data_IF_678420705716
#
_entry.id   IF_678420705716
#
_cell.length_a   1.000
_cell.length_b   1.000
_cell.length_c   1.000
_cell.angle_alpha   90.00
_cell.angle_beta   90.00
_cell.angle_gamma   90.00
#
_symmetry.space_group_name_H-M   'P 1'
#
loop_
_entity.id
_entity.type
_entity.pdbx_description
1 polymer ?
#
# COMPACT_ATOMS: atom_id res chain seq x y z
N UNK A 9 -10.11 -16.71 0.09
CA UNK A 9 -8.76 -17.25 0.26
C UNK A 9 -8.09 -16.76 1.54
N UNK A 10 -6.78 -16.54 1.48
CA UNK A 10 -6.05 -15.98 2.61
C UNK A 10 -5.82 -14.50 2.46
N UNK A 11 -6.74 -13.82 1.79
CA UNK A 11 -6.60 -12.41 1.50
C UNK A 11 -7.02 -11.56 2.70
N UNK A 12 -6.14 -10.63 3.11
CA UNK A 12 -6.41 -9.73 4.22
C UNK A 12 -6.82 -8.34 3.77
N UNK A 13 -7.01 -8.13 2.47
CA UNK A 13 -7.30 -6.79 1.96
C UNK A 13 -8.68 -6.34 2.42
N UNK A 14 -8.85 -5.05 2.74
CA UNK A 14 -10.20 -4.53 3.04
C UNK A 14 -11.12 -4.55 1.83
N UNK A 15 -12.35 -4.08 2.01
CA UNK A 15 -13.36 -4.13 0.95
C UNK A 15 -12.92 -3.31 -0.25
N UNK A 16 -12.64 -2.02 -0.04
CA UNK A 16 -12.34 -1.13 -1.16
C UNK A 16 -10.97 -1.40 -1.78
N UNK A 17 -10.06 -2.03 -1.04
CA UNK A 17 -8.74 -2.33 -1.60
C UNK A 17 -8.83 -3.47 -2.61
N UNK A 18 -9.61 -4.51 -2.28
CA UNK A 18 -9.80 -5.60 -3.23
C UNK A 18 -10.55 -5.13 -4.48
N UNK A 19 -11.35 -4.07 -4.37
CA UNK A 19 -11.98 -3.48 -5.54
C UNK A 19 -10.93 -2.89 -6.49
N UNK A 20 -9.97 -2.15 -5.93
CA UNK A 20 -8.95 -1.50 -6.74
C UNK A 20 -8.03 -2.55 -7.37
N UNK A 21 -7.79 -3.66 -6.68
CA UNK A 21 -6.97 -4.73 -7.24
C UNK A 21 -7.76 -5.49 -8.30
N UNK A 22 -9.08 -5.58 -8.15
CA UNK A 22 -9.89 -6.38 -9.07
C UNK A 22 -10.03 -5.69 -10.42
N UNK A 23 -10.12 -4.37 -10.44
CA UNK A 23 -10.36 -3.65 -11.69
C UNK A 23 -9.21 -3.88 -12.68
N UNK A 24 -9.55 -3.94 -13.97
CA UNK A 24 -8.57 -4.19 -15.02
C UNK A 24 -8.60 -3.12 -16.11
N UNK A 25 -9.22 -1.97 -15.84
CA UNK A 25 -9.32 -0.89 -16.81
C UNK A 25 -8.01 -0.17 -17.10
N UNK A 26 -7.20 0.21 -16.09
CA UNK A 26 -6.08 1.16 -16.34
C UNK A 26 -5.14 0.71 -17.45
N UNK A 27 -4.76 -0.59 -17.56
CA UNK A 27 -3.97 -1.00 -18.73
C UNK A 27 -4.85 -1.20 -19.96
N UNK A 28 -4.76 -0.28 -20.91
CA UNK A 28 -5.66 -0.20 -22.05
C UNK A 28 -4.95 -0.68 -23.30
N UNK A 29 -5.60 -1.56 -24.05
CA UNK A 29 -5.05 -2.09 -25.29
C UNK A 29 -5.56 -1.26 -26.47
N UNK A 30 -4.64 -0.67 -27.22
CA UNK A 30 -4.96 0.25 -28.31
C UNK A 30 -4.67 -0.34 -29.68
N UNK A 31 -4.44 -1.65 -29.76
CA UNK A 31 -4.09 -2.27 -31.02
C UNK A 31 -5.31 -2.39 -31.92
N UNK A 32 -5.06 -2.45 -33.23
CA UNK A 32 -6.14 -2.56 -34.20
C UNK A 32 -6.91 -3.85 -34.02
N UNK A 33 -8.24 -3.75 -34.04
CA UNK A 33 -9.09 -4.91 -33.89
C UNK A 33 -9.14 -5.72 -35.19
N UNK A 34 -9.65 -6.94 -35.09
CA UNK A 34 -9.75 -7.80 -36.26
C UNK A 34 -10.74 -7.24 -37.27
N UNK A 35 -11.85 -6.66 -36.81
CA UNK A 35 -12.88 -6.16 -37.71
C UNK A 35 -12.41 -5.00 -38.57
N UNK A 36 -11.40 -4.26 -38.10
CA UNK A 36 -10.80 -3.21 -38.91
C UNK A 36 -9.78 -3.76 -39.90
N UNK A 37 -9.36 -5.01 -39.73
CA UNK A 37 -8.32 -5.62 -40.54
C UNK A 37 -8.81 -6.72 -41.47
N UNK A 38 -9.75 -7.55 -41.02
CA UNK A 38 -10.17 -8.72 -41.77
C UNK A 38 -11.68 -8.72 -41.95
N UNK A 39 -12.13 -9.48 -42.95
CA UNK A 39 -13.55 -9.70 -43.16
C UNK A 39 -14.09 -10.69 -42.13
N UNK A 40 -15.42 -10.67 -41.93
CA UNK A 40 -16.02 -11.57 -40.96
C UNK A 40 -15.83 -13.02 -41.36
N UNK A 41 -15.76 -13.30 -42.66
CA UNK A 41 -15.45 -14.65 -43.11
C UNK A 41 -13.99 -14.98 -42.81
N UNK A 42 -13.10 -14.00 -42.95
CA UNK A 42 -11.69 -14.24 -42.67
C UNK A 42 -11.43 -14.39 -41.18
N UNK A 43 -12.22 -13.73 -40.34
CA UNK A 43 -12.09 -13.94 -38.90
C UNK A 43 -12.52 -15.35 -38.53
N UNK A 44 -13.65 -15.80 -39.08
CA UNK A 44 -14.13 -17.17 -38.88
C UNK A 44 -13.51 -18.08 -39.94
N UNK A 45 -12.21 -18.34 -39.77
CA UNK A 45 -11.47 -19.09 -40.78
C UNK A 45 -11.24 -20.54 -40.37
N UNK A 46 -10.45 -20.75 -39.30
CA UNK A 46 -10.20 -22.05 -38.68
C UNK A 46 -9.77 -23.08 -39.71
N UNK A 47 -8.55 -22.97 -40.24
CA UNK A 47 -8.18 -23.79 -41.39
C UNK A 47 -8.00 -25.27 -41.07
N UNK A 48 -8.26 -26.09 -42.07
CA UNK A 48 -8.12 -27.54 -41.94
C UNK A 48 -6.66 -27.93 -41.74
N UNK A 49 -6.45 -29.22 -41.45
CA UNK A 49 -5.10 -29.69 -41.18
C UNK A 49 -4.21 -29.55 -42.40
N UNK A 50 -4.73 -29.88 -43.60
CA UNK A 50 -3.93 -29.77 -44.81
C UNK A 50 -3.62 -28.32 -45.14
N UNK A 51 -4.56 -27.41 -44.88
CA UNK A 51 -4.32 -26.00 -45.15
C UNK A 51 -3.19 -25.46 -44.30
N UNK A 52 -3.10 -25.91 -43.04
CA UNK A 52 -2.04 -25.45 -42.16
C UNK A 52 -0.67 -25.91 -42.65
N UNK A 53 -0.57 -27.20 -43.02
CA UNK A 53 0.71 -27.74 -43.49
C UNK A 53 1.15 -27.04 -44.77
N UNK A 54 0.19 -26.64 -45.61
CA UNK A 54 0.53 -25.90 -46.82
C UNK A 54 1.12 -24.55 -46.49
N UNK A 55 0.57 -23.87 -45.47
CA UNK A 55 1.13 -22.60 -45.03
C UNK A 55 2.53 -22.78 -44.46
N UNK A 56 2.70 -23.75 -43.56
CA UNK A 56 4.00 -23.97 -42.96
C UNK A 56 5.04 -24.37 -44.00
N UNK A 57 4.59 -24.97 -45.11
CA UNK A 57 5.50 -25.40 -46.16
C UNK A 57 6.09 -24.26 -46.98
N UNK A 58 5.55 -23.05 -46.87
CA UNK A 58 6.09 -21.93 -47.64
C UNK A 58 7.45 -21.50 -47.10
N UNK A 59 7.69 -21.70 -45.80
CA UNK A 59 8.99 -21.35 -45.23
C UNK A 59 10.10 -22.30 -45.67
N UNK A 60 9.75 -23.50 -46.11
CA UNK A 60 10.75 -24.44 -46.60
C UNK A 60 11.43 -23.89 -47.85
N UNK A 61 12.75 -24.04 -47.92
CA UNK A 61 13.51 -23.56 -49.07
C UNK A 61 13.13 -24.39 -50.30
N UNK A 62 12.58 -23.73 -51.31
CA UNK A 62 12.13 -24.42 -52.51
C UNK A 62 12.07 -23.43 -53.66
N UNK A 63 12.01 -23.97 -54.88
CA UNK A 63 11.86 -23.20 -56.09
C UNK A 63 10.41 -23.26 -56.54
N UNK A 64 9.77 -22.10 -56.64
CA UNK A 64 8.34 -22.03 -56.89
C UNK A 64 8.03 -21.96 -58.39
N UNK A 65 6.93 -22.57 -58.77
CA UNK A 65 6.43 -22.56 -60.14
C UNK A 65 6.01 -21.13 -60.49
N UNK A 66 6.18 -20.68 -61.73
CA UNK A 66 5.70 -19.33 -62.10
C UNK A 66 4.23 -19.09 -61.82
N UNK A 67 3.40 -20.13 -61.76
CA UNK A 67 1.99 -19.98 -61.40
C UNK A 67 1.58 -21.21 -60.60
N UNK A 68 1.65 -21.10 -59.28
CA UNK A 68 1.27 -22.17 -58.35
C UNK A 68 0.12 -21.64 -57.50
N UNK A 69 -1.12 -21.74 -57.99
CA UNK A 69 -2.25 -21.20 -57.22
C UNK A 69 -2.48 -21.90 -55.89
N UNK A 70 -1.98 -23.13 -55.72
CA UNK A 70 -2.09 -23.79 -54.42
C UNK A 70 -1.22 -23.09 -53.38
N UNK A 71 0.03 -22.79 -53.73
CA UNK A 71 0.90 -22.09 -52.79
C UNK A 71 0.48 -20.64 -52.61
N UNK A 72 -0.03 -20.01 -53.67
CA UNK A 72 -0.48 -18.62 -53.56
C UNK A 72 -1.71 -18.50 -52.67
N UNK A 73 -2.58 -19.52 -52.66
CA UNK A 73 -3.69 -19.51 -51.73
C UNK A 73 -3.21 -19.64 -50.29
N UNK A 74 -2.19 -20.48 -50.06
CA UNK A 74 -1.62 -20.60 -48.71
C UNK A 74 -0.96 -19.31 -48.26
N UNK A 75 -0.42 -18.53 -49.21
CA UNK A 75 0.19 -17.26 -48.85
C UNK A 75 -0.85 -16.28 -48.32
N UNK A 76 -2.04 -16.25 -48.92
CA UNK A 76 -3.11 -15.40 -48.41
C UNK A 76 -3.59 -15.90 -47.06
N UNK A 77 -3.80 -17.22 -46.93
CA UNK A 77 -4.26 -17.77 -45.67
C UNK A 77 -3.22 -17.60 -44.56
N UNK A 78 -1.93 -17.55 -44.93
CA UNK A 78 -0.89 -17.36 -43.92
C UNK A 78 -1.01 -15.99 -43.27
N UNK A 79 -1.40 -14.97 -44.05
CA UNK A 79 -1.59 -13.64 -43.49
C UNK A 79 -2.79 -13.60 -42.55
N UNK A 80 -3.90 -14.24 -42.95
CA UNK A 80 -5.08 -14.28 -42.10
C UNK A 80 -4.76 -14.96 -40.77
N UNK A 81 -4.03 -16.07 -40.82
CA UNK A 81 -3.64 -16.75 -39.59
C UNK A 81 -2.64 -15.89 -38.81
N UNK A 82 -1.71 -15.24 -39.50
CA UNK A 82 -0.71 -14.41 -38.81
C UNK A 82 -1.38 -13.27 -38.06
N UNK A 83 -2.39 -12.64 -38.67
CA UNK A 83 -3.10 -11.56 -38.01
C UNK A 83 -3.90 -12.08 -36.83
N UNK A 84 -4.71 -13.12 -37.06
CA UNK A 84 -5.49 -13.71 -35.98
C UNK A 84 -4.61 -14.13 -34.81
N UNK A 85 -3.45 -14.71 -35.10
CA UNK A 85 -2.53 -15.08 -34.03
C UNK A 85 -1.96 -13.86 -33.34
N UNK A 86 -1.66 -12.81 -34.10
CA UNK A 86 -1.11 -11.60 -33.51
C UNK A 86 -2.08 -10.97 -32.52
N UNK A 87 -3.37 -10.92 -32.89
CA UNK A 87 -4.36 -10.33 -32.00
C UNK A 87 -4.49 -11.13 -30.72
N UNK A 88 -4.50 -12.47 -30.83
CA UNK A 88 -4.61 -13.30 -29.64
C UNK A 88 -3.41 -13.12 -28.72
N UNK A 89 -2.21 -13.05 -29.29
CA UNK A 89 -1.02 -12.86 -28.46
C UNK A 89 -1.05 -11.51 -27.75
N UNK A 90 -1.52 -10.47 -28.45
CA UNK A 90 -1.58 -9.14 -27.82
C UNK A 90 -2.55 -9.14 -26.64
N UNK A 91 -3.73 -9.72 -26.81
CA UNK A 91 -4.66 -9.84 -25.68
C UNK A 91 -4.02 -10.63 -24.54
N UNK A 92 -3.37 -11.74 -24.86
CA UNK A 92 -2.73 -12.55 -23.83
C UNK A 92 -1.63 -11.78 -23.12
N UNK A 93 -0.86 -10.98 -23.86
CA UNK A 93 0.18 -10.17 -23.26
C UNK A 93 -0.42 -9.21 -22.23
N UNK A 94 -1.46 -8.48 -22.63
CA UNK A 94 -2.14 -7.58 -21.70
C UNK A 94 -2.71 -8.36 -20.52
N UNK A 95 -3.50 -9.41 -20.81
CA UNK A 95 -4.08 -10.20 -19.74
C UNK A 95 -2.99 -10.81 -18.84
N UNK A 96 -1.81 -11.06 -19.40
CA UNK A 96 -0.71 -11.54 -18.57
C UNK A 96 -0.13 -10.41 -17.73
N UNK A 97 -0.12 -9.19 -18.26
CA UNK A 97 0.39 -8.05 -17.50
C UNK A 97 -0.51 -7.74 -16.31
N UNK A 98 -1.83 -7.77 -16.51
CA UNK A 98 -2.75 -7.55 -15.41
C UNK A 98 -2.60 -8.63 -14.34
N UNK A 99 -2.47 -9.90 -14.77
CA UNK A 99 -2.40 -11.00 -13.82
C UNK A 99 -1.18 -10.89 -12.93
N UNK A 100 -0.03 -10.52 -13.51
CA UNK A 100 1.20 -10.40 -12.73
C UNK A 100 1.09 -9.28 -11.71
N UNK A 101 0.42 -8.19 -12.05
CA UNK A 101 0.31 -7.06 -11.14
C UNK A 101 -0.53 -7.43 -9.93
N UNK A 102 -1.67 -8.07 -10.15
CA UNK A 102 -2.51 -8.51 -9.03
C UNK A 102 -1.74 -9.45 -8.10
N UNK A 103 -1.05 -10.43 -8.70
CA UNK A 103 -0.25 -11.35 -7.89
C UNK A 103 0.83 -10.61 -7.13
N UNK A 104 1.49 -9.65 -7.78
CA UNK A 104 2.53 -8.88 -7.10
C UNK A 104 1.95 -8.03 -5.98
N UNK A 105 0.80 -7.40 -6.23
CA UNK A 105 0.26 -6.44 -5.28
C UNK A 105 -0.45 -7.13 -4.11
N UNK A 106 -1.21 -8.17 -4.40
CA UNK A 106 -1.86 -8.93 -3.33
C UNK A 106 -0.80 -9.53 -2.40
N UNK A 107 0.30 -10.02 -2.98
CA UNK A 107 1.37 -10.58 -2.16
C UNK A 107 1.97 -9.54 -1.24
N UNK A 108 2.25 -8.34 -1.77
CA UNK A 108 2.77 -7.27 -0.94
C UNK A 108 1.76 -6.82 0.09
N UNK A 109 0.47 -6.85 -0.25
CA UNK A 109 -0.57 -6.51 0.71
C UNK A 109 -0.55 -7.47 1.90
N UNK A 110 -0.73 -8.75 1.63
CA UNK A 110 -0.77 -9.75 2.72
C UNK A 110 0.53 -9.76 3.51
N UNK A 111 1.66 -9.60 2.82
CA UNK A 111 2.94 -9.52 3.53
C UNK A 111 2.98 -8.32 4.47
N UNK A 112 2.33 -7.22 4.08
CA UNK A 112 2.39 -6.00 4.88
C UNK A 112 1.40 -6.04 6.04
N UNK A 113 0.18 -6.55 5.80
CA UNK A 113 -0.78 -6.67 6.89
C UNK A 113 -0.30 -7.65 7.94
N UNK A 114 0.47 -8.66 7.55
CA UNK A 114 1.04 -9.59 8.51
C UNK A 114 1.93 -8.88 9.50
N UNK A 115 2.92 -8.12 9.01
CA UNK A 115 3.79 -7.37 9.89
C UNK A 115 3.04 -6.29 10.65
N UNK A 116 1.93 -5.79 10.07
CA UNK A 116 1.14 -4.78 10.76
C UNK A 116 0.53 -5.33 12.04
N UNK A 117 0.02 -6.57 11.98
CA UNK A 117 -0.51 -7.20 13.20
C UNK A 117 0.60 -7.40 14.23
N UNK A 118 1.79 -7.80 13.77
CA UNK A 118 2.92 -7.94 14.68
C UNK A 118 3.19 -6.61 15.38
N UNK A 119 3.13 -5.51 14.64
CA UNK A 119 3.31 -4.19 15.23
C UNK A 119 2.13 -3.84 16.15
N UNK A 120 0.91 -4.15 15.70
CA UNK A 120 -0.28 -3.83 16.49
C UNK A 120 -0.24 -4.51 17.84
N UNK A 121 0.03 -5.83 17.85
CA UNK A 121 0.13 -6.54 19.12
C UNK A 121 1.27 -6.00 19.97
N UNK A 122 2.37 -5.60 19.34
CA UNK A 122 3.52 -5.09 20.08
C UNK A 122 3.21 -3.75 20.74
N UNK A 123 2.41 -2.91 20.08
CA UNK A 123 2.08 -1.61 20.65
C UNK A 123 1.11 -1.75 21.82
N UNK A 124 0.11 -2.62 21.69
CA UNK A 124 -0.83 -2.85 22.78
C UNK A 124 -0.12 -3.49 23.97
N UNK A 125 0.95 -4.24 23.73
CA UNK A 125 1.71 -4.85 24.81
C UNK A 125 2.25 -3.80 25.77
N UNK A 126 2.90 -2.77 25.24
CA UNK A 126 3.46 -1.72 26.08
C UNK A 126 2.40 -0.74 26.60
N UNK A 127 1.25 -0.65 25.92
CA UNK A 127 0.23 0.31 26.34
C UNK A 127 -0.64 -0.24 27.46
N UNK A 128 -0.79 -1.57 27.55
CA UNK A 128 -1.52 -2.16 28.67
C UNK A 128 -0.75 -2.08 29.98
N UNK A 129 0.58 -1.99 29.92
CA UNK A 129 1.39 -1.81 31.11
C UNK A 129 1.08 -0.52 31.82
N UNK A 130 0.85 -0.60 33.13
CA UNK A 130 0.45 0.57 33.91
C UNK A 130 1.64 1.49 34.18
N UNK A 131 1.32 2.76 34.38
CA UNK A 131 2.34 3.79 34.65
C UNK A 131 2.65 3.81 36.14
N UNK A 132 3.89 3.45 36.49
CA UNK A 132 4.35 3.47 37.87
C UNK A 132 5.44 4.49 38.11
N UNK A 133 5.71 5.37 37.13
CA UNK A 133 6.85 6.27 37.23
C UNK A 133 6.67 7.26 38.37
N UNK A 134 5.45 7.79 38.56
CA UNK A 134 5.22 8.74 39.64
C UNK A 134 5.42 8.08 41.01
N UNK A 135 4.91 6.88 41.19
CA UNK A 135 5.09 6.19 42.46
C UNK A 135 6.55 5.90 42.76
N UNK A 136 7.30 5.47 41.73
CA UNK A 136 8.72 5.17 41.93
C UNK A 136 9.51 6.41 42.31
N UNK A 137 9.22 7.55 41.66
CA UNK A 137 10.00 8.76 41.90
C UNK A 137 9.86 9.21 43.35
N UNK A 138 8.61 9.24 43.85
CA UNK A 138 8.39 9.67 45.23
C UNK A 138 9.00 8.67 46.21
N UNK A 139 8.86 7.38 45.92
CA UNK A 139 9.34 6.35 46.85
C UNK A 139 10.85 6.42 47.04
N UNK A 140 11.60 6.81 46.01
CA UNK A 140 13.05 6.79 46.09
C UNK A 140 13.65 8.05 46.72
N UNK A 141 12.89 9.16 46.76
CA UNK A 141 13.44 10.43 47.23
C UNK A 141 12.52 11.12 48.22
N UNK A 142 11.61 10.39 48.86
CA UNK A 142 10.69 11.04 49.81
C UNK A 142 11.41 11.49 51.07
N UNK A 143 12.51 10.82 51.44
CA UNK A 143 13.21 11.15 52.67
C UNK A 143 13.82 12.55 52.58
N UNK A 144 14.31 12.94 51.41
CA UNK A 144 14.94 14.25 51.22
C UNK A 144 13.95 15.40 51.21
N UNK A 145 12.67 15.18 51.55
CA UNK A 145 11.70 16.26 51.66
C UNK A 145 11.03 16.31 53.03
N UNK A 146 11.35 15.38 53.93
CA UNK A 146 10.82 15.43 55.29
C UNK A 146 11.36 16.67 56.00
N UNK A 147 10.61 17.20 56.97
CA UNK A 147 11.07 18.40 57.68
C UNK A 147 12.34 18.17 58.47
N UNK A 148 12.99 19.28 58.84
CA UNK A 148 14.29 19.20 59.51
C UNK A 148 14.12 18.74 60.96
N UNK A 149 13.03 19.12 61.62
CA UNK A 149 12.83 18.76 63.02
C UNK A 149 12.79 17.24 63.18
N UNK A 150 11.98 16.57 62.35
CA UNK A 150 11.92 15.11 62.31
C UNK A 150 11.59 14.52 63.68
N UNK A 151 10.56 15.05 64.32
CA UNK A 151 10.13 14.53 65.61
C UNK A 151 9.58 13.12 65.44
N UNK A 152 9.58 12.38 66.55
CA UNK A 152 9.27 10.95 66.51
C UNK A 152 7.92 10.68 65.88
N UNK A 153 6.85 11.25 66.46
CA UNK A 153 5.49 11.04 65.99
C UNK A 153 5.03 12.14 65.04
N UNK A 154 5.92 13.04 64.61
CA UNK A 154 5.56 14.05 63.63
C UNK A 154 5.80 13.58 62.20
N UNK A 155 6.80 12.72 61.99
CA UNK A 155 7.07 12.24 60.64
C UNK A 155 6.04 11.21 60.19
N UNK A 156 5.44 10.47 61.12
CA UNK A 156 4.42 9.50 60.74
C UNK A 156 3.18 10.17 60.19
N UNK A 157 2.83 11.36 60.68
CA UNK A 157 1.70 12.10 60.15
C UNK A 157 2.04 12.77 58.82
N UNK A 158 3.30 13.13 58.62
CA UNK A 158 3.73 13.67 57.33
C UNK A 158 3.67 12.60 56.24
N UNK A 159 4.02 11.36 56.59
CA UNK A 159 3.92 10.26 55.64
C UNK A 159 2.48 9.96 55.26
N UNK A 160 1.56 10.03 56.23
CA UNK A 160 0.15 9.80 55.93
C UNK A 160 -0.39 10.89 55.00
N UNK A 161 0.01 12.14 55.22
CA UNK A 161 -0.39 13.22 54.32
C UNK A 161 0.24 13.05 52.95
N UNK A 162 1.46 12.52 52.88
CA UNK A 162 2.07 12.22 51.60
C UNK A 162 1.28 11.16 50.84
N UNK A 163 0.88 10.08 51.53
CA UNK A 163 0.10 9.04 50.91
C UNK A 163 -1.21 9.53 50.33
N UNK A 164 -1.83 10.52 50.99
CA UNK A 164 -3.03 11.13 50.41
C UNK A 164 -2.71 11.85 49.11
N UNK A 165 -1.52 12.47 49.04
CA UNK A 165 -1.13 13.15 47.80
C UNK A 165 -0.76 12.15 46.71
N UNK A 166 -0.09 11.07 47.09
CA UNK A 166 0.32 10.08 46.09
C UNK A 166 -0.88 9.34 45.52
N UNK A 167 -1.84 8.98 46.38
CA UNK A 167 -3.05 8.32 45.88
C UNK A 167 -3.82 9.24 44.94
N UNK A 168 -3.87 10.53 45.25
CA UNK A 168 -4.51 11.49 44.35
C UNK A 168 -3.74 11.60 43.04
N UNK A 169 -2.41 11.42 43.08
CA UNK A 169 -1.63 11.50 41.86
C UNK A 169 -1.79 10.29 40.97
N UNK A 170 -1.96 9.12 41.57
CA UNK A 170 -2.14 7.91 40.78
C UNK A 170 -3.45 7.93 39.99
N UNK A 171 -4.36 8.85 40.33
CA UNK A 171 -5.51 9.06 39.46
C UNK A 171 -5.09 9.69 38.14
N UNK A 172 -4.02 10.48 38.13
CA UNK A 172 -3.51 11.02 36.87
C UNK A 172 -2.86 9.93 36.03
N UNK A 173 -2.13 9.02 36.67
CA UNK A 173 -1.61 7.85 35.96
C UNK A 173 -2.75 7.04 35.36
N UNK A 174 -3.87 6.93 36.08
CA UNK A 174 -5.03 6.24 35.55
C UNK A 174 -5.58 6.95 34.32
N UNK A 175 -5.60 8.29 34.35
CA UNK A 175 -6.02 9.04 33.17
C UNK A 175 -5.02 8.89 32.04
N UNK A 176 -3.73 8.79 32.38
CA UNK A 176 -2.69 8.65 31.37
C UNK A 176 -2.82 7.33 30.62
N UNK A 177 -3.10 6.24 31.34
CA UNK A 177 -3.32 4.96 30.68
C UNK A 177 -4.54 4.99 29.78
N UNK A 178 -5.58 5.73 30.16
CA UNK A 178 -6.76 5.85 29.31
C UNK A 178 -6.42 6.56 28.00
N UNK A 179 -5.59 7.61 28.08
CA UNK A 179 -5.24 8.36 26.88
C UNK A 179 -4.32 7.54 25.98
N UNK A 180 -3.27 6.94 26.54
CA UNK A 180 -2.30 6.22 25.73
C UNK A 180 -2.96 5.03 25.04
N UNK A 181 -4.02 4.48 25.62
CA UNK A 181 -4.78 3.44 24.93
C UNK A 181 -5.51 4.04 23.73
N UNK A 182 -6.23 5.15 23.94
CA UNK A 182 -6.96 5.77 22.84
C UNK A 182 -6.02 6.23 21.73
N UNK A 183 -4.86 6.76 22.09
CA UNK A 183 -3.91 7.20 21.08
C UNK A 183 -3.29 6.03 20.34
N UNK A 184 -2.94 4.97 21.07
CA UNK A 184 -2.38 3.79 20.41
C UNK A 184 -3.33 3.22 19.37
N UNK A 185 -4.64 3.18 19.70
CA UNK A 185 -5.62 2.72 18.73
C UNK A 185 -5.67 3.66 17.53
N UNK A 186 -5.66 4.97 17.78
CA UNK A 186 -5.64 5.93 16.67
C UNK A 186 -4.39 5.77 15.83
N UNK A 187 -3.25 5.47 16.47
CA UNK A 187 -2.02 5.21 15.74
C UNK A 187 -2.17 3.99 14.84
N UNK A 188 -2.78 2.93 15.36
CA UNK A 188 -2.94 1.70 14.59
C UNK A 188 -3.86 1.92 13.40
N UNK A 189 -4.94 2.66 13.60
CA UNK A 189 -5.87 2.93 12.51
C UNK A 189 -5.21 3.75 11.40
N UNK A 190 -4.34 4.70 11.78
CA UNK A 190 -3.59 5.44 10.78
C UNK A 190 -2.64 4.51 10.04
N UNK A 191 -2.00 3.59 10.77
CA UNK A 191 -1.06 2.67 10.15
C UNK A 191 -1.72 1.86 9.05
N UNK A 192 -2.83 1.18 9.39
CA UNK A 192 -3.50 0.33 8.41
C UNK A 192 -4.06 1.15 7.25
N UNK A 193 -4.66 2.30 7.56
CA UNK A 193 -5.15 3.18 6.50
C UNK A 193 -4.03 3.58 5.56
N UNK A 194 -2.84 3.83 6.10
CA UNK A 194 -1.69 4.17 5.26
C UNK A 194 -1.29 2.99 4.38
N UNK A 195 -1.21 1.79 4.97
CA UNK A 195 -0.89 0.60 4.20
C UNK A 195 -1.91 0.38 3.09
N UNK A 196 -3.19 0.62 3.38
CA UNK A 196 -4.22 0.53 2.35
C UNK A 196 -3.89 1.47 1.19
N UNK A 197 -3.57 2.72 1.50
CA UNK A 197 -3.29 3.70 0.46
C UNK A 197 -2.06 3.31 -0.36
N UNK A 198 -1.02 2.79 0.29
CA UNK A 198 0.17 2.37 -0.44
C UNK A 198 -0.19 1.26 -1.44
N UNK A 199 -0.97 0.27 -0.99
CA UNK A 199 -1.34 -0.83 -1.88
C UNK A 199 -2.19 -0.31 -3.04
N UNK A 200 -3.14 0.57 -2.75
CA UNK A 200 -3.94 1.17 -3.81
C UNK A 200 -3.07 1.91 -4.80
N UNK A 201 -2.24 2.84 -4.30
CA UNK A 201 -1.39 3.65 -5.17
C UNK A 201 -0.44 2.78 -5.98
N UNK A 202 0.08 1.72 -5.38
CA UNK A 202 1.05 0.86 -6.07
C UNK A 202 0.42 0.18 -7.26
N UNK A 203 -0.78 -0.38 -7.08
CA UNK A 203 -1.44 -1.11 -8.16
C UNK A 203 -1.72 -0.19 -9.34
N UNK A 204 -2.30 0.98 -9.08
CA UNK A 204 -2.62 1.92 -10.14
C UNK A 204 -1.36 2.45 -10.82
N UNK A 205 -0.28 2.62 -10.05
CA UNK A 205 0.95 3.16 -10.62
C UNK A 205 1.53 2.23 -11.67
N UNK A 206 1.62 0.93 -11.34
CA UNK A 206 2.16 -0.03 -12.30
C UNK A 206 1.33 -0.08 -13.57
N UNK A 207 0.01 -0.04 -13.44
CA UNK A 207 -0.84 -0.01 -14.62
C UNK A 207 -0.68 1.30 -15.39
N UNK A 208 -0.59 2.42 -14.66
CA UNK A 208 -0.56 3.72 -15.29
C UNK A 208 0.66 3.98 -16.15
N UNK A 209 1.75 3.23 -15.94
CA UNK A 209 3.00 3.45 -16.67
C UNK A 209 3.18 2.49 -17.83
N UNK A 210 2.26 1.56 -18.03
CA UNK A 210 2.39 0.59 -19.12
C UNK A 210 2.16 1.28 -20.45
N UNK A 211 3.22 1.40 -21.25
CA UNK A 211 3.18 2.11 -22.52
C UNK A 211 3.92 1.28 -23.55
N UNK A 212 3.28 0.27 -24.11
CA UNK A 212 3.96 -0.64 -25.04
C UNK A 212 4.06 -0.06 -26.42
N UNK A 213 4.96 -0.57 -27.26
CA UNK A 213 5.07 -0.08 -28.64
C UNK A 213 3.82 -0.42 -29.44
N UNK A 214 3.46 0.47 -30.35
CA UNK A 214 2.27 0.26 -31.16
C UNK A 214 2.57 -0.74 -32.27
N UNK A 215 1.51 -1.41 -32.73
CA UNK A 215 1.61 -2.44 -33.74
C UNK A 215 0.88 -2.05 -35.02
N UNK A 216 0.68 -0.75 -35.24
CA UNK A 216 -0.15 -0.29 -36.35
C UNK A 216 0.50 -0.61 -37.69
N UNK A 217 1.79 -0.29 -37.83
CA UNK A 217 2.46 -0.45 -39.12
C UNK A 217 2.49 -1.91 -39.54
N UNK A 218 2.63 -2.83 -38.58
CA UNK A 218 2.70 -4.25 -38.93
C UNK A 218 1.34 -4.82 -39.28
N UNK A 219 0.29 -4.43 -38.54
CA UNK A 219 -1.04 -4.96 -38.82
C UNK A 219 -1.64 -4.33 -40.08
N UNK A 220 -1.47 -3.03 -40.24
CA UNK A 220 -2.09 -2.34 -41.37
C UNK A 220 -1.52 -2.81 -42.70
N UNK A 221 -0.23 -3.17 -42.73
CA UNK A 221 0.37 -3.65 -43.96
C UNK A 221 -0.14 -5.04 -44.33
N UNK A 222 -0.31 -5.91 -43.34
CA UNK A 222 -0.77 -7.27 -43.60
C UNK A 222 -2.21 -7.27 -44.10
N UNK A 223 -3.07 -6.45 -43.50
CA UNK A 223 -4.46 -6.39 -43.95
C UNK A 223 -4.61 -5.72 -45.30
N UNK A 224 -3.62 -4.93 -45.72
CA UNK A 224 -3.69 -4.27 -47.02
C UNK A 224 -3.36 -5.23 -48.15
N UNK A 225 -2.32 -6.06 -47.98
CA UNK A 225 -2.03 -7.08 -48.98
C UNK A 225 -3.19 -8.02 -49.17
N UNK A 226 -3.88 -8.37 -48.08
CA UNK A 226 -5.06 -9.21 -48.19
C UNK A 226 -6.15 -8.50 -48.99
N UNK A 227 -6.33 -7.21 -48.76
CA UNK A 227 -7.35 -6.46 -49.49
C UNK A 227 -6.98 -6.31 -50.97
N UNK A 228 -5.69 -6.19 -51.26
CA UNK A 228 -5.25 -6.06 -52.66
C UNK A 228 -5.40 -7.39 -53.39
N UNK A 229 -4.88 -8.46 -52.81
CA UNK A 229 -4.85 -9.75 -53.50
C UNK A 229 -6.23 -10.36 -53.66
N UNK A 230 -7.04 -10.31 -52.59
CA UNK A 230 -8.20 -11.21 -52.50
C UNK A 230 -9.23 -10.92 -53.58
N UNK A 231 -9.66 -9.66 -53.70
CA UNK A 231 -10.76 -9.34 -54.60
C UNK A 231 -10.42 -8.32 -55.68
N UNK A 232 -9.38 -7.51 -55.49
CA UNK A 232 -9.06 -6.51 -56.52
C UNK A 232 -8.16 -7.08 -57.60
N UNK A 233 -7.04 -7.69 -57.21
CA UNK A 233 -6.10 -8.23 -58.18
C UNK A 233 -6.37 -9.67 -58.55
N UNK A 234 -7.00 -10.44 -57.65
CA UNK A 234 -7.23 -11.88 -57.82
C UNK A 234 -5.93 -12.54 -58.25
N UNK A 235 -4.92 -12.47 -57.38
CA UNK A 235 -3.57 -12.87 -57.77
C UNK A 235 -3.47 -14.38 -57.93
N UNK A 236 -4.18 -15.14 -57.09
CA UNK A 236 -4.05 -16.60 -57.11
C UNK A 236 -4.50 -17.18 -58.44
N UNK A 237 -5.43 -16.53 -59.13
CA UNK A 237 -5.98 -17.03 -60.39
C UNK A 237 -5.28 -16.49 -61.63
N UNK A 238 -4.71 -15.28 -61.55
CA UNK A 238 -3.98 -14.71 -62.68
C UNK A 238 -2.52 -15.13 -62.62
N UNK A 239 -1.91 -15.28 -63.79
CA UNK A 239 -0.47 -15.53 -63.88
C UNK A 239 0.33 -14.38 -63.28
N UNK A 240 0.79 -14.56 -62.04
CA UNK A 240 1.66 -13.63 -61.35
C UNK A 240 2.71 -14.45 -60.60
N UNK A 241 3.93 -13.91 -60.52
CA UNK A 241 5.05 -14.62 -59.92
C UNK A 241 4.70 -15.15 -58.53
N UNK A 242 4.71 -16.47 -58.38
CA UNK A 242 4.39 -17.09 -57.10
C UNK A 242 5.47 -16.78 -56.07
N UNK A 243 6.75 -16.86 -56.46
CA UNK A 243 7.83 -16.56 -55.53
C UNK A 243 7.76 -15.11 -55.03
N UNK A 244 7.15 -14.22 -55.82
CA UNK A 244 6.98 -12.85 -55.37
C UNK A 244 5.93 -12.75 -54.27
N UNK A 245 4.81 -13.47 -54.41
CA UNK A 245 3.75 -13.42 -53.40
C UNK A 245 4.19 -14.13 -52.13
N UNK A 246 4.89 -15.25 -52.25
CA UNK A 246 5.39 -15.95 -51.07
C UNK A 246 6.41 -15.09 -50.33
N UNK A 247 7.34 -14.47 -51.07
CA UNK A 247 8.30 -13.58 -50.42
C UNK A 247 7.61 -12.38 -49.78
N UNK A 248 6.53 -11.89 -50.40
CA UNK A 248 5.81 -10.75 -49.84
C UNK A 248 5.06 -11.15 -48.58
N UNK A 249 4.38 -12.30 -48.60
CA UNK A 249 3.62 -12.73 -47.44
C UNK A 249 4.53 -13.26 -46.33
N UNK A 250 5.72 -13.73 -46.68
CA UNK A 250 6.64 -14.22 -45.65
C UNK A 250 7.25 -13.07 -44.86
N UNK A 251 7.69 -12.01 -45.56
CA UNK A 251 8.22 -10.85 -44.86
C UNK A 251 7.14 -10.14 -44.07
N UNK A 252 5.87 -10.28 -44.48
CA UNK A 252 4.79 -9.67 -43.73
C UNK A 252 4.56 -10.38 -42.40
N UNK A 253 4.62 -11.72 -42.40
CA UNK A 253 4.50 -12.45 -41.14
C UNK A 253 5.67 -12.15 -40.21
N UNK A 254 6.88 -12.05 -40.76
CA UNK A 254 8.03 -11.74 -39.91
C UNK A 254 7.94 -10.32 -39.34
N UNK A 255 7.35 -9.39 -40.09
CA UNK A 255 7.11 -8.06 -39.56
C UNK A 255 6.14 -8.12 -38.38
N UNK A 256 5.13 -9.00 -38.46
CA UNK A 256 4.25 -9.22 -37.32
C UNK A 256 4.99 -9.85 -36.16
N UNK A 257 5.83 -10.86 -36.43
CA UNK A 257 6.57 -11.52 -35.37
C UNK A 257 7.53 -10.55 -34.70
N UNK A 258 8.19 -9.68 -35.48
CA UNK A 258 9.06 -8.67 -34.89
C UNK A 258 8.29 -7.74 -33.96
N UNK A 259 7.09 -7.32 -34.38
CA UNK A 259 6.31 -6.40 -33.55
C UNK A 259 5.87 -7.06 -32.25
N UNK A 260 5.39 -8.30 -32.31
CA UNK A 260 4.97 -8.99 -31.10
C UNK A 260 6.13 -9.22 -30.16
N UNK A 261 7.28 -9.65 -30.70
CA UNK A 261 8.47 -9.82 -29.87
C UNK A 261 8.96 -8.49 -29.32
N UNK A 262 8.74 -7.40 -30.06
CA UNK A 262 9.08 -6.07 -29.55
C UNK A 262 8.13 -5.66 -28.44
N UNK A 263 6.86 -6.04 -28.55
CA UNK A 263 5.88 -5.70 -27.52
C UNK A 263 6.09 -6.57 -26.28
N UNK A 264 6.16 -7.90 -26.47
CA UNK A 264 6.40 -8.79 -25.34
C UNK A 264 7.74 -8.48 -24.68
N UNK A 265 8.74 -8.09 -25.47
CA UNK A 265 10.01 -7.69 -24.90
C UNK A 265 9.89 -6.51 -23.97
N UNK A 266 9.07 -5.51 -24.36
CA UNK A 266 8.86 -4.36 -23.50
C UNK A 266 8.19 -4.78 -22.19
N UNK A 267 7.21 -5.68 -22.27
CA UNK A 267 6.53 -6.13 -21.05
C UNK A 267 7.46 -6.91 -20.14
N UNK A 268 8.37 -7.69 -20.74
CA UNK A 268 9.24 -8.57 -19.95
C UNK A 268 10.46 -7.84 -19.40
N UNK A 269 10.97 -6.85 -20.13
CA UNK A 269 12.24 -6.26 -19.79
C UNK A 269 12.10 -4.82 -19.28
N UNK A 270 11.52 -3.90 -20.06
CA UNK A 270 11.55 -2.48 -19.72
C UNK A 270 10.43 -2.11 -18.74
N UNK A 271 9.22 -2.59 -19.02
CA UNK A 271 8.09 -2.36 -18.11
C UNK A 271 8.30 -3.05 -16.78
N UNK A 272 8.96 -4.20 -16.78
CA UNK A 272 9.25 -4.89 -15.53
C UNK A 272 10.24 -4.12 -14.67
N UNK A 273 11.18 -3.42 -15.32
CA UNK A 273 12.07 -2.52 -14.58
C UNK A 273 11.28 -1.45 -13.84
N UNK A 274 10.28 -0.87 -14.50
CA UNK A 274 9.45 0.15 -13.86
C UNK A 274 8.71 -0.42 -12.66
N UNK A 275 8.04 -1.57 -12.85
CA UNK A 275 7.25 -2.14 -11.77
C UNK A 275 8.10 -2.51 -10.57
N UNK A 276 9.35 -2.92 -10.80
CA UNK A 276 10.22 -3.21 -9.66
C UNK A 276 10.63 -1.94 -8.95
N UNK A 277 10.96 -0.88 -9.70
CA UNK A 277 11.29 0.39 -9.08
C UNK A 277 10.12 0.93 -8.28
N UNK A 278 8.90 0.72 -8.78
CA UNK A 278 7.70 1.07 -8.01
C UNK A 278 7.60 0.19 -6.78
N UNK A 279 7.63 -1.13 -6.97
CA UNK A 279 7.46 -2.06 -5.85
C UNK A 279 8.50 -1.82 -4.76
N UNK A 280 9.73 -1.51 -5.16
CA UNK A 280 10.77 -1.25 -4.18
C UNK A 280 10.41 -0.06 -3.31
N UNK A 281 10.14 1.09 -3.92
CA UNK A 281 9.76 2.28 -3.15
C UNK A 281 8.45 2.05 -2.42
N UNK A 282 7.55 1.24 -2.98
CA UNK A 282 6.35 0.87 -2.25
C UNK A 282 6.70 0.07 -1.00
N UNK A 283 7.55 -0.95 -1.17
CA UNK A 283 8.00 -1.73 -0.02
C UNK A 283 8.79 -0.87 0.96
N UNK A 284 9.55 0.08 0.44
CA UNK A 284 10.37 0.93 1.30
C UNK A 284 9.52 1.76 2.24
N UNK A 285 8.48 2.40 1.72
CA UNK A 285 7.70 3.31 2.53
C UNK A 285 6.73 2.59 3.46
N UNK A 286 6.42 1.32 3.20
CA UNK A 286 5.69 0.52 4.17
C UNK A 286 6.55 0.25 5.40
N UNK A 287 7.83 -0.06 5.18
CA UNK A 287 8.76 -0.17 6.30
C UNK A 287 8.78 1.11 7.12
N UNK A 288 8.64 2.26 6.46
CA UNK A 288 8.60 3.53 7.17
C UNK A 288 7.30 3.65 7.96
N UNK A 289 6.21 3.13 7.41
CA UNK A 289 4.92 3.16 8.11
C UNK A 289 5.03 2.45 9.45
N UNK A 290 5.77 1.34 9.49
CA UNK A 290 5.97 0.63 10.74
C UNK A 290 6.81 1.47 11.71
N UNK A 291 7.99 1.92 11.25
CA UNK A 291 8.86 2.71 12.13
C UNK A 291 8.18 4.00 12.57
N UNK A 292 7.36 4.58 11.70
CA UNK A 292 6.63 5.79 12.06
C UNK A 292 5.67 5.52 13.22
N UNK A 293 4.86 4.46 13.09
CA UNK A 293 3.90 4.13 14.15
C UNK A 293 4.60 3.88 15.48
N UNK A 294 5.77 3.25 15.45
CA UNK A 294 6.47 2.95 16.69
C UNK A 294 6.95 4.23 17.38
N UNK A 295 7.50 5.17 16.61
CA UNK A 295 7.99 6.41 17.21
C UNK A 295 6.83 7.29 17.70
N UNK A 296 5.69 7.24 17.02
CA UNK A 296 4.51 7.95 17.51
C UNK A 296 4.10 7.42 18.86
N UNK A 297 4.04 6.09 19.01
CA UNK A 297 3.73 5.49 20.29
C UNK A 297 4.73 5.91 21.36
N UNK A 298 6.02 5.90 21.01
CA UNK A 298 7.06 6.33 21.94
C UNK A 298 6.85 7.77 22.38
N UNK A 299 6.63 8.66 21.40
CA UNK A 299 6.46 10.07 21.72
C UNK A 299 5.28 10.32 22.63
N UNK A 300 4.22 9.52 22.48
CA UNK A 300 3.09 9.62 23.40
C UNK A 300 3.51 9.24 24.82
N UNK A 301 4.19 8.11 24.97
CA UNK A 301 4.65 7.67 26.28
C UNK A 301 5.56 8.70 26.93
N UNK A 302 6.36 9.40 26.12
CA UNK A 302 7.24 10.43 26.67
C UNK A 302 6.42 11.57 27.26
N UNK A 303 5.32 11.94 26.59
CA UNK A 303 4.47 13.01 27.13
C UNK A 303 3.89 12.62 28.48
N UNK A 304 3.49 11.36 28.64
CA UNK A 304 2.98 10.90 29.93
C UNK A 304 4.09 10.85 30.98
N UNK A 305 5.29 10.40 30.58
CA UNK A 305 6.42 10.44 31.50
C UNK A 305 6.71 11.85 31.98
N UNK A 306 6.56 12.83 31.09
CA UNK A 306 6.78 14.22 31.47
C UNK A 306 5.79 14.64 32.54
N UNK A 307 4.52 14.26 32.39
CA UNK A 307 3.50 14.68 33.33
C UNK A 307 3.73 14.08 34.71
N UNK A 308 4.17 12.82 34.76
CA UNK A 308 4.41 12.18 36.05
C UNK A 308 5.54 12.87 36.80
N UNK A 309 6.64 13.20 36.11
CA UNK A 309 7.75 13.89 36.75
C UNK A 309 7.31 15.26 37.27
N UNK A 310 6.59 16.01 36.45
CA UNK A 310 6.12 17.32 36.90
C UNK A 310 5.18 17.19 38.08
N UNK A 311 4.30 16.19 38.07
CA UNK A 311 3.45 15.96 39.23
C UNK A 311 4.28 15.53 40.44
N UNK A 312 5.26 14.66 40.22
CA UNK A 312 6.11 14.20 41.31
C UNK A 312 6.83 15.35 42.00
N UNK A 313 7.49 16.21 41.20
CA UNK A 313 8.13 17.38 41.79
C UNK A 313 7.11 18.36 42.35
N UNK A 314 5.90 18.40 41.78
CA UNK A 314 4.86 19.25 42.34
C UNK A 314 4.38 18.72 43.69
N UNK A 315 4.27 17.39 43.81
CA UNK A 315 3.84 16.80 45.06
C UNK A 315 4.92 16.97 46.13
N UNK A 316 6.17 16.62 45.80
CA UNK A 316 7.23 16.67 46.80
C UNK A 316 7.52 18.08 47.26
N UNK A 317 7.44 19.07 46.36
CA UNK A 317 7.68 20.45 46.76
C UNK A 317 6.55 20.96 47.65
N UNK A 318 5.30 20.71 47.26
CA UNK A 318 4.17 21.15 48.08
C UNK A 318 4.09 20.37 49.38
N UNK A 319 4.63 19.15 49.42
CA UNK A 319 4.61 18.38 50.66
C UNK A 319 5.54 18.99 51.70
N UNK A 320 6.67 19.54 51.26
CA UNK A 320 7.61 20.16 52.19
C UNK A 320 7.20 21.60 52.49
N UNK A 321 6.83 22.37 51.46
CA UNK A 321 6.55 23.79 51.66
C UNK A 321 5.20 24.01 52.31
N UNK A 322 4.14 23.38 51.80
CA UNK A 322 2.77 23.59 52.27
C UNK A 322 2.13 22.25 52.62
N UNK A 323 2.60 21.58 53.67
CA UNK A 323 2.03 20.27 54.01
C UNK A 323 0.58 20.33 54.45
N UNK A 324 0.07 21.50 54.81
CA UNK A 324 -1.33 21.62 55.20
C UNK A 324 -2.24 21.67 53.99
N UNK A 325 -1.82 22.35 52.94
CA UNK A 325 -2.62 22.51 51.72
C UNK A 325 -2.26 21.49 50.65
N UNK A 326 -1.33 20.57 50.93
CA UNK A 326 -0.78 19.72 49.89
C UNK A 326 -1.87 18.84 49.26
N UNK A 327 -2.63 18.13 50.10
CA UNK A 327 -3.60 17.17 49.57
C UNK A 327 -4.65 17.88 48.72
N UNK A 328 -5.09 19.06 49.16
CA UNK A 328 -6.10 19.79 48.40
C UNK A 328 -5.50 20.35 47.12
N UNK A 329 -4.26 20.88 47.20
CA UNK A 329 -3.61 21.40 46.00
C UNK A 329 -3.34 20.28 44.99
N UNK A 330 -2.96 19.10 45.48
CA UNK A 330 -2.77 17.96 44.58
C UNK A 330 -4.05 17.61 43.86
N UNK A 331 -5.15 17.48 44.61
CA UNK A 331 -6.44 17.14 44.00
C UNK A 331 -6.83 18.16 42.94
N UNK A 332 -6.74 19.45 43.28
CA UNK A 332 -7.14 20.48 42.33
C UNK A 332 -6.22 20.51 41.11
N UNK A 333 -4.94 20.21 41.29
CA UNK A 333 -4.02 20.21 40.16
C UNK A 333 -4.33 19.08 39.19
N UNK A 334 -4.57 17.87 39.72
CA UNK A 334 -4.81 16.72 38.84
C UNK A 334 -6.12 16.90 38.08
N UNK A 335 -7.17 17.38 38.75
CA UNK A 335 -8.46 17.49 38.10
C UNK A 335 -8.47 18.60 37.05
N UNK A 336 -7.85 19.74 37.35
CA UNK A 336 -7.87 20.87 36.43
C UNK A 336 -6.88 20.74 35.29
N UNK A 337 -5.98 19.76 35.34
CA UNK A 337 -5.04 19.49 34.26
C UNK A 337 -5.39 18.23 33.47
N UNK A 338 -6.24 17.36 34.01
CA UNK A 338 -6.60 16.15 33.29
C UNK A 338 -7.21 16.42 31.93
N UNK A 339 -7.92 17.54 31.79
CA UNK A 339 -8.47 17.89 30.48
C UNK A 339 -7.36 18.12 29.47
N UNK A 340 -6.23 18.68 29.92
CA UNK A 340 -5.07 18.81 29.05
C UNK A 340 -4.54 17.45 28.63
N UNK A 341 -4.67 16.45 29.50
CA UNK A 341 -4.16 15.12 29.20
C UNK A 341 -4.95 14.48 28.06
N UNK A 342 -6.29 14.55 28.13
CA UNK A 342 -7.12 13.93 27.11
C UNK A 342 -7.16 14.72 25.81
N UNK A 343 -6.90 16.02 25.85
CA UNK A 343 -6.74 16.81 24.63
C UNK A 343 -5.38 16.62 23.98
N UNK A 344 -4.52 15.76 24.55
CA UNK A 344 -3.25 15.43 23.95
C UNK A 344 -2.15 16.45 24.18
N UNK A 345 -2.35 17.42 25.06
CA UNK A 345 -1.34 18.44 25.31
C UNK A 345 -0.37 17.96 26.39
N UNK A 346 0.73 18.71 26.52
CA UNK A 346 1.69 18.45 27.58
C UNK A 346 1.20 19.05 28.89
N UNK A 347 1.77 18.56 29.99
CA UNK A 347 1.40 18.99 31.33
C UNK A 347 2.66 19.58 31.96
N UNK A 348 2.85 20.89 31.80
CA UNK A 348 3.96 21.58 32.42
C UNK A 348 3.69 21.75 33.92
N UNK A 349 4.77 21.89 34.69
CA UNK A 349 4.58 22.13 36.11
C UNK A 349 4.03 23.52 36.37
N UNK A 350 4.33 24.48 35.49
CA UNK A 350 3.66 25.78 35.56
C UNK A 350 2.15 25.60 35.46
N UNK A 351 1.69 24.70 34.60
CA UNK A 351 0.26 24.43 34.49
C UNK A 351 -0.26 23.74 35.75
N UNK A 352 0.52 22.81 36.30
CA UNK A 352 0.13 22.18 37.56
C UNK A 352 0.06 23.20 38.69
N UNK A 353 1.00 24.14 38.72
CA UNK A 353 1.00 25.16 39.76
C UNK A 353 -0.22 26.06 39.64
N UNK A 354 -0.46 26.61 38.45
CA UNK A 354 -1.59 27.52 38.26
C UNK A 354 -2.93 26.81 38.39
N UNK A 355 -2.98 25.50 38.15
CA UNK A 355 -4.24 24.76 38.25
C UNK A 355 -4.64 24.52 39.70
N UNK A 356 -3.68 24.30 40.59
CA UNK A 356 -3.99 24.10 42.00
C UNK A 356 -4.58 25.33 42.65
N UNK A 357 -4.42 26.51 42.04
CA UNK A 357 -4.98 27.73 42.60
C UNK A 357 -6.50 27.73 42.54
N UNK A 358 -7.08 27.14 41.49
CA UNK A 358 -8.52 27.14 41.29
C UNK A 358 -9.15 25.87 41.84
N UNK A 359 -10.41 26.00 42.29
CA UNK A 359 -11.17 24.84 42.73
C UNK A 359 -11.50 23.94 41.54
N UNK A 360 -11.66 22.65 41.82
CA UNK A 360 -12.08 21.71 40.78
C UNK A 360 -13.53 21.95 40.41
N UNK A 361 -13.87 21.60 39.16
CA UNK A 361 -15.25 21.77 38.71
C UNK A 361 -16.19 20.86 39.48
N UNK A 362 -15.70 19.70 39.93
CA UNK A 362 -16.55 18.77 40.65
C UNK A 362 -16.96 19.32 42.01
N UNK A 363 -16.02 19.89 42.76
CA UNK A 363 -16.35 20.44 44.07
C UNK A 363 -17.18 21.71 43.97
N UNK A 364 -17.16 22.39 42.82
CA UNK A 364 -17.97 23.60 42.66
C UNK A 364 -19.45 23.23 42.54
N UNK A 365 -19.77 22.38 41.57
CA UNK A 365 -21.16 21.95 41.39
C UNK A 365 -21.62 21.06 42.53
N UNK A 366 -20.69 20.38 43.21
CA UNK A 366 -21.05 19.44 44.24
C UNK A 366 -21.32 18.04 43.75
N UNK A 367 -20.80 17.67 42.57
CA UNK A 367 -20.99 16.32 42.05
C UNK A 367 -20.36 15.27 42.95
N UNK A 368 -19.28 15.64 43.64
CA UNK A 368 -18.60 14.72 44.55
C UNK A 368 -19.00 15.00 46.00
#
# INVERSE_FOLDING_TARGET
>A
GPLGSEQQPGDRCPRHVARIIAENDPPIRCDLTLQELLSEVQVDFEPSASEVVAMEGLMDEQHFIPHDPHSKKAAVQSLVIAIKTADLLLQMIHENVKRDIRTTCIQMANESYARADIVRDSLIAASQGKYTALGKIVFHSYTNFMPVNANESEKRAWMEMLGECTSHGNKLCEMANAQVEQETRDIINIMFKNIDDVVTQTTRAMRGVFDPPDTVKALSAAAQLIRVWEHDNVINDQSVSTSSVVTAALEANENLAKALRDVSGYAEVQFNRLCLSILTSAKERIDIIYHSARSQHLACNVRMNVAQQNLATFILTNARERPNDAVIRTRRAVANTGILLFTGQHITRDALDKAAESKSVEEIVGMS
#
